data_IF_201382994820
#
_entry.id   IF_201382994820
#
_cell.length_a   1.000
_cell.length_b   1.000
_cell.length_c   1.000
_cell.angle_alpha   90.00
_cell.angle_beta   90.00
_cell.angle_gamma   90.00
#
_symmetry.space_group_name_H-M   'P 1'
#
loop_
_entity.id
_entity.type
_entity.pdbx_description
1 polymer ?
#
# COMPACT_ATOMS: atom_id res chain seq x y z
N UNK A 1 55.41 -44.61 -17.62
CA UNK A 1 54.37 -44.70 -17.87
C UNK A 1 53.99 -43.78 -17.19
N UNK A 2 52.66 -42.36 -17.10
CA UNK A 2 52.60 -41.54 -16.42
C UNK A 2 51.10 -41.66 -16.04
N UNK A 3 51.50 -41.41 -14.42
CA UNK A 3 50.52 -41.93 -13.68
C UNK A 3 49.37 -40.91 -13.44
N UNK A 4 47.82 -41.55 -13.88
CA UNK A 4 46.91 -40.77 -13.52
C UNK A 4 46.36 -40.44 -12.28
N UNK A 5 46.43 -38.86 -12.55
CA UNK A 5 46.03 -38.60 -11.05
C UNK A 5 44.61 -38.44 -11.56
N UNK A 6 43.73 -39.01 -10.03
CA UNK A 6 42.19 -39.31 -10.48
C UNK A 6 41.64 -37.82 -9.30
N UNK A 7 41.63 -36.42 -10.11
CA UNK A 7 41.52 -35.23 -9.28
C UNK A 7 39.71 -35.91 -8.84
N UNK A 8 39.71 -36.17 -7.26
CA UNK A 8 38.61 -36.40 -7.05
C UNK A 8 37.73 -34.56 -6.95
N UNK A 9 37.00 -34.53 -7.43
CA UNK A 9 36.55 -33.22 -7.35
C UNK A 9 35.21 -33.70 -6.25
N UNK A 10 35.49 -32.56 -4.96
CA UNK A 10 34.44 -32.69 -3.48
C UNK A 10 33.54 -32.06 -4.22
N UNK A 11 32.31 -32.62 -4.59
CA UNK A 11 30.85 -31.98 -4.57
C UNK A 11 30.77 -30.98 -4.02
N UNK A 12 30.72 -29.64 -3.90
CA UNK A 12 30.44 -29.01 -3.28
C UNK A 12 29.67 -28.82 -2.72
N UNK A 13 28.98 -28.67 -0.94
CA UNK A 13 27.92 -29.00 -0.32
C UNK A 13 26.98 -27.99 -0.02
N UNK A 14 27.37 -27.35 -0.57
CA UNK A 14 26.59 -25.71 -0.89
C UNK A 14 24.94 -25.76 -1.96
N UNK A 15 24.33 -26.25 -1.59
CA UNK A 15 22.98 -25.84 -1.91
C UNK A 15 22.65 -24.48 -2.26
N UNK A 16 23.41 -24.18 -3.20
CA UNK A 16 23.65 -22.69 -3.92
C UNK A 16 21.79 -22.20 -4.50
N UNK A 17 20.95 -21.67 -3.25
CA UNK A 17 20.20 -21.19 -3.99
C UNK A 17 20.02 -20.44 -5.18
N UNK A 18 18.66 -20.97 -6.36
CA UNK A 18 19.03 -20.56 -7.44
C UNK A 18 18.66 -18.83 -7.37
N UNK A 19 18.82 -17.99 -8.12
CA UNK A 19 18.53 -15.92 -7.89
C UNK A 19 17.08 -16.55 -7.80
N UNK A 20 16.23 -17.11 -8.87
CA UNK A 20 14.78 -17.40 -8.49
C UNK A 20 14.22 -17.38 -7.31
N UNK A 21 14.67 -18.78 -6.53
CA UNK A 21 14.53 -19.17 -4.75
C UNK A 21 14.62 -17.96 -4.20
N UNK A 22 15.92 -17.30 -3.94
CA UNK A 22 16.12 -15.77 -3.37
C UNK A 22 15.24 -15.12 -3.26
N UNK A 23 14.92 -14.44 -4.36
CA UNK A 23 13.56 -13.50 -5.22
C UNK A 23 12.20 -13.74 -4.59
N UNK A 24 12.02 -15.46 -4.31
CA UNK A 24 10.94 -16.22 -4.17
C UNK A 24 10.57 -15.76 -2.50
N UNK A 25 11.49 -15.93 -1.79
CA UNK A 25 11.79 -16.15 -0.64
C UNK A 25 11.94 -14.56 0.03
N UNK A 26 12.55 -13.26 -0.61
CA UNK A 26 12.53 -11.85 -0.47
C UNK A 26 10.97 -11.15 -0.23
N UNK A 27 10.44 -11.79 -1.70
CA UNK A 27 9.52 -11.51 -1.91
C UNK A 27 8.10 -12.28 -0.59
N UNK A 28 8.18 -13.13 -0.61
CA UNK A 28 7.24 -13.73 0.69
C UNK A 28 7.62 -13.31 2.14
N UNK A 29 9.18 -13.30 2.61
CA UNK A 29 9.10 -11.90 3.47
C UNK A 29 8.86 -10.69 3.78
N UNK A 30 8.99 -10.08 2.12
CA UNK A 30 8.84 -8.41 2.23
C UNK A 30 6.96 -8.55 2.60
N UNK A 31 5.93 -9.55 1.70
CA UNK A 31 5.01 -9.11 2.44
C UNK A 31 4.33 -9.50 3.84
N UNK A 32 4.78 -10.87 4.42
CA UNK A 32 5.02 -11.06 5.38
C UNK A 32 5.36 -10.15 6.69
N UNK A 33 6.31 -9.67 6.08
CA UNK A 33 6.80 -8.17 7.40
C UNK A 33 6.05 -7.35 6.94
N UNK A 34 5.34 -6.87 6.01
CA UNK A 34 4.52 -5.41 6.16
C UNK A 34 3.07 -6.25 6.59
N UNK A 35 2.63 -7.26 6.56
CA UNK A 35 1.12 -7.90 7.00
C UNK A 35 1.92 -7.52 8.49
N UNK A 36 2.97 -8.63 9.23
CA UNK A 36 2.92 -8.71 10.75
C UNK A 36 3.38 -7.34 11.30
N UNK A 37 4.26 -7.32 10.79
CA UNK A 37 5.07 -5.62 11.62
C UNK A 37 3.59 -4.16 11.43
N UNK A 38 2.82 -4.05 10.23
CA UNK A 38 2.00 -3.58 10.02
C UNK A 38 0.71 -3.58 10.77
N UNK A 39 0.25 -5.16 11.23
CA UNK A 39 -0.50 -5.02 12.35
C UNK A 39 0.03 -4.74 14.00
N UNK A 40 0.84 -5.41 13.74
CA UNK A 40 1.63 -4.93 15.04
C UNK A 40 1.52 -3.46 15.73
N UNK A 41 1.79 -2.79 14.38
CA UNK A 41 1.78 -1.10 14.90
C UNK A 41 0.58 -1.06 14.73
N UNK A 42 -0.54 -1.14 13.94
CA UNK A 42 -1.97 -0.83 13.92
C UNK A 42 -2.28 -1.21 15.44
N UNK A 43 -2.88 -2.20 16.06
CA UNK A 43 -2.65 -2.71 17.62
C UNK A 43 -1.94 -1.41 18.57
N UNK A 44 -0.90 -1.08 18.49
CA UNK A 44 -0.03 -0.06 19.32
C UNK A 44 -0.46 1.11 18.73
N UNK A 45 -0.51 1.51 18.00
CA UNK A 45 -1.30 2.89 17.78
C UNK A 45 -2.53 3.13 17.71
N UNK A 46 -3.55 1.97 18.09
CA UNK A 46 -4.86 2.14 18.37
C UNK A 46 -4.91 2.25 19.71
N UNK A 47 -4.35 1.48 20.28
CA UNK A 47 -4.25 1.55 21.73
C UNK A 47 -3.62 3.19 22.24
N UNK A 48 -2.28 3.31 21.56
CA UNK A 48 -2.11 5.19 22.15
C UNK A 48 -3.48 5.82 21.82
N UNK A 49 -4.43 5.50 20.17
CA UNK A 49 -5.43 6.73 20.49
C UNK A 49 -6.17 6.72 21.26
N UNK A 50 -6.57 4.97 21.29
CA UNK A 50 -7.82 4.86 22.39
C UNK A 50 -7.66 5.41 23.63
N UNK A 51 -5.95 5.52 24.06
CA UNK A 51 -6.04 5.99 25.54
C UNK A 51 -5.81 7.26 25.31
N UNK A 52 -5.38 7.87 24.03
CA UNK A 52 -5.36 9.59 24.26
C UNK A 52 -6.84 10.04 24.15
N UNK A 53 -8.00 9.22 24.11
CA UNK A 53 -9.40 9.53 24.12
C UNK A 53 -9.61 9.55 25.73
N UNK A 54 -9.06 9.32 26.29
CA UNK A 54 -9.17 9.42 28.21
C UNK A 54 -8.50 10.37 28.77
N UNK A 55 -7.40 11.36 27.76
CA UNK A 55 -6.51 12.39 28.54
C UNK A 55 -6.95 13.72 27.87
N UNK A 56 -7.76 13.70 27.02
CA UNK A 56 -8.53 14.90 26.50
C UNK A 56 -9.98 15.14 26.69
N UNK A 57 -10.09 16.57 27.67
CA UNK A 57 -11.53 16.83 27.61
C UNK A 57 -12.20 16.53 26.46
N UNK A 58 -13.39 15.84 26.58
CA UNK A 58 -14.90 15.97 26.01
C UNK A 58 -15.18 16.77 25.95
N UNK A 59 -15.26 17.70 27.03
CA UNK A 59 -15.92 18.92 26.96
C UNK A 59 -15.83 20.09 26.37
N UNK A 60 -14.26 20.01 25.79
CA UNK A 60 -13.31 20.64 24.73
C UNK A 60 -13.81 20.62 23.66
N UNK A 61 -14.10 19.75 22.79
CA UNK A 61 -13.58 19.10 21.52
C UNK A 61 -12.49 18.76 20.98
N UNK A 62 -11.41 18.13 22.04
CA UNK A 62 -10.34 18.24 21.95
C UNK A 62 -9.06 18.87 21.76
N UNK A 63 -9.64 20.48 22.36
CA UNK A 63 -9.09 21.36 22.05
C UNK A 63 -7.61 21.79 23.17
N UNK A 64 -8.10 21.48 24.53
CA UNK A 64 -6.81 21.36 25.55
C UNK A 64 -6.04 20.36 25.38
N UNK A 65 -4.56 20.14 25.51
CA UNK A 65 -3.66 18.97 25.62
C UNK A 65 -3.47 19.35 27.29
N UNK A 66 -3.81 18.08 27.88
CA UNK A 66 -2.56 18.28 29.06
C UNK A 66 -1.52 17.55 28.83
N UNK A 67 -0.81 18.42 28.85
CA UNK A 67 0.92 18.33 28.61
C UNK A 67 1.57 17.90 29.43
N UNK A 68 1.05 17.44 30.89
CA UNK A 68 2.08 16.97 31.48
C UNK A 68 2.42 15.65 31.50
N UNK A 69 1.39 14.52 31.11
CA UNK A 69 0.71 13.28 30.86
C UNK A 69 2.24 12.46 29.82
N UNK A 70 2.91 11.80 30.11
CA UNK A 70 4.01 11.03 28.94
C UNK A 70 3.36 9.54 29.36
N UNK A 71 3.18 9.00 28.45
CA UNK A 71 2.66 7.47 28.64
C UNK A 71 3.70 6.62 29.36
N UNK A 72 4.80 7.04 29.03
CA UNK A 72 6.32 6.15 29.34
C UNK A 72 7.12 7.13 29.94
N UNK A 73 6.66 8.00 31.41
CA UNK A 73 7.34 8.61 32.24
C UNK A 73 8.83 8.21 32.99
N UNK A 74 9.73 7.74 32.20
CA UNK A 74 10.82 7.18 32.97
C UNK A 74 12.41 7.30 32.11
N UNK A 75 13.45 7.37 32.80
CA UNK A 75 14.22 7.60 32.11
C UNK A 75 15.46 6.22 31.60
N UNK A 76 14.50 5.27 32.43
CA UNK A 76 15.56 3.99 31.80
C UNK A 76 15.04 3.64 30.42
N UNK A 77 16.17 2.77 30.10
CA UNK A 77 16.34 2.42 28.65
C UNK A 77 15.33 1.51 27.80
N UNK A 78 14.55 0.88 28.73
CA UNK A 78 13.57 0.20 27.66
C UNK A 78 12.47 0.80 27.63
N UNK A 79 11.93 2.34 28.52
CA UNK A 79 10.78 3.17 28.03
C UNK A 79 11.44 4.02 26.87
N UNK A 80 12.61 4.37 26.76
CA UNK A 80 12.77 4.46 25.09
C UNK A 80 12.42 3.88 24.06
N UNK A 81 12.51 2.31 24.35
CA UNK A 81 12.57 1.53 23.32
C UNK A 81 10.65 1.31 22.94
N UNK A 82 10.04 1.38 23.96
CA UNK A 82 8.77 1.20 23.79
C UNK A 82 7.74 2.95 23.51
N UNK A 83 8.77 3.76 23.39
CA UNK A 83 8.25 5.51 22.91
C UNK A 83 8.47 5.04 21.30
N UNK A 84 9.50 4.39 21.12
CA UNK A 84 10.36 4.19 19.55
C UNK A 84 9.81 2.87 18.57
N UNK A 85 9.20 2.43 19.88
CA UNK A 85 8.78 1.17 19.13
C UNK A 85 7.50 1.13 17.74
N UNK A 86 6.42 1.62 17.87
CA UNK A 86 5.29 2.39 17.01
C UNK A 86 5.78 2.74 15.46
N UNK A 87 7.18 3.76 15.92
CA UNK A 87 7.64 4.56 14.79
C UNK A 87 8.45 3.29 13.93
N UNK A 88 9.44 2.26 14.85
CA UNK A 88 10.59 1.25 14.21
C UNK A 88 9.46 0.60 13.35
N UNK A 89 8.22 -0.17 13.71
CA UNK A 89 7.06 -1.09 13.56
C UNK A 89 6.89 -0.94 11.89
N UNK A 90 6.38 0.48 12.14
CA UNK A 90 5.92 0.84 11.25
C UNK A 90 7.20 1.07 9.91
N UNK A 91 7.93 1.62 9.84
CA UNK A 91 9.06 1.73 9.07
C UNK A 91 10.00 0.21 8.35
N UNK A 92 10.12 -0.39 9.31
CA UNK A 92 10.08 -1.94 9.12
C UNK A 92 8.65 -2.56 8.54
N UNK A 93 7.46 -2.35 8.67
CA UNK A 93 6.52 -2.55 7.91
C UNK A 93 6.53 -1.86 6.20
N UNK A 94 7.20 -1.01 5.93
CA UNK A 94 7.32 -0.32 4.56
C UNK A 94 8.42 -0.74 4.02
N UNK A 95 9.37 -1.01 4.74
CA UNK A 95 10.91 -1.81 4.35
C UNK A 95 10.13 -3.15 3.61
N UNK A 96 9.53 -3.79 4.38
CA UNK A 96 8.65 -4.97 3.89
C UNK A 96 8.47 -4.71 2.51
N UNK A 97 7.44 -3.72 2.08
CA UNK A 97 6.87 -3.51 1.03
C UNK A 97 7.65 -2.86 0.10
N UNK A 98 9.17 -2.56 0.42
CA UNK A 98 9.71 -2.61 -0.28
C UNK A 98 10.49 -3.59 -1.14
N UNK A 99 10.80 -4.52 -0.03
CA UNK A 99 11.42 -6.05 -0.49
C UNK A 99 10.28 -6.45 -1.42
N UNK A 100 9.13 -6.55 -1.51
CA UNK A 100 8.18 -7.30 -1.90
C UNK A 100 8.02 -6.64 -3.32
N UNK A 101 7.39 -5.68 -3.54
CA UNK A 101 7.50 -4.62 -4.80
C UNK A 101 8.12 -4.58 -5.38
N UNK A 102 9.56 -4.36 -4.88
CA UNK A 102 10.58 -3.98 -5.31
C UNK A 102 11.36 -5.45 -6.17
N UNK A 103 10.87 -6.52 -5.64
CA UNK A 103 11.20 -8.02 -6.47
C UNK A 103 10.00 -8.01 -7.28
N UNK A 104 8.71 -7.48 -7.46
CA UNK A 104 8.06 -7.72 -8.04
C UNK A 104 7.92 -6.92 -9.56
N UNK A 105 8.59 -5.68 -9.35
CA UNK A 105 8.46 -4.43 -10.05
C UNK A 105 9.75 -5.08 -11.27
N UNK A 106 11.02 -5.58 -10.17
CA UNK A 106 12.09 -6.18 -11.05
C UNK A 106 11.88 -7.42 -11.43
N UNK A 107 10.84 -8.40 -11.24
CA UNK A 107 10.34 -9.22 -12.31
C UNK A 107 9.60 -8.94 -13.62
N UNK A 108 9.03 -7.93 -13.16
CA UNK A 108 8.23 -7.80 -14.63
C UNK A 108 8.77 -6.66 -15.28
N UNK A 109 9.93 -6.30 -15.00
CA UNK A 109 10.83 -5.39 -15.91
C UNK A 109 11.92 -6.30 -16.87
N UNK A 110 12.15 -7.47 -16.11
CA UNK A 110 13.49 -8.68 -16.21
C UNK A 110 13.03 -8.71 -17.95
N UNK A 111 14.19 -8.17 -18.79
CA UNK A 111 13.71 -8.54 -20.13
C UNK A 111 13.01 -7.72 -20.89
N UNK A 112 13.01 -6.43 -20.58
CA UNK A 112 11.18 -5.35 -20.67
C UNK A 112 12.74 -4.26 -20.38
N UNK A 113 12.91 -3.04 -21.07
CA UNK A 113 12.80 -2.01 -20.85
C UNK A 113 11.99 -1.21 -20.92
N UNK A 114 11.20 -0.80 -19.73
CA UNK A 114 9.62 -0.40 -19.77
C UNK A 114 10.00 1.35 -19.59
N UNK A 115 9.24 1.82 -20.53
CA UNK A 115 9.45 3.31 -20.57
C UNK A 115 8.66 3.78 -19.20
N UNK A 116 9.23 5.37 -18.74
CA UNK A 116 8.28 5.67 -17.08
C UNK A 116 7.02 5.60 -17.11
N UNK A 117 6.14 6.16 -18.11
CA UNK A 117 4.78 5.48 -18.05
C UNK A 117 4.05 4.40 -18.22
N UNK A 118 4.67 3.64 -18.58
CA UNK A 118 4.47 2.12 -18.37
C UNK A 118 4.98 1.61 -16.88
N UNK A 119 6.03 1.71 -16.12
CA UNK A 119 6.29 1.64 -14.96
C UNK A 119 4.97 2.51 -13.75
N UNK A 120 4.77 3.62 -14.14
CA UNK A 120 3.80 4.90 -13.66
C UNK A 120 2.27 4.21 -13.83
N UNK A 121 2.16 3.75 -14.75
CA UNK A 121 0.63 2.90 -14.83
C UNK A 121 0.49 1.46 -13.64
N UNK A 122 1.64 0.64 -13.57
CA UNK A 122 1.84 0.12 -12.63
C UNK A 122 1.20 -0.35 -11.66
N UNK A 123 0.05 -0.98 -11.10
CA UNK A 123 -0.12 -0.34 -9.52
C UNK A 123 0.86 -0.86 -8.53
N UNK A 124 1.99 -1.99 -9.26
CA UNK A 124 2.63 -2.40 -7.65
C UNK A 124 3.96 -0.91 -7.55
N UNK A 125 4.26 -0.58 -8.47
CA UNK A 125 5.15 0.69 -8.56
C UNK A 125 4.53 1.68 -7.91
N UNK A 126 3.28 1.93 -8.17
CA UNK A 126 2.62 3.24 -7.40
C UNK A 126 2.49 3.10 -5.82
N UNK A 127 1.97 1.96 -5.78
CA UNK A 127 2.16 1.38 -3.76
C UNK A 127 3.74 1.77 -4.06
N UNK A 128 4.72 1.78 -4.16
CA UNK A 128 6.30 1.49 -4.30
C UNK A 128 6.59 2.76 -4.01
N UNK A 129 6.40 3.83 -4.63
CA UNK A 129 6.19 5.28 -4.76
C UNK A 129 5.18 5.41 -3.62
N UNK A 130 4.09 5.70 -3.12
CA UNK A 130 3.41 5.23 -2.13
C UNK A 130 4.01 4.99 -0.52
N UNK A 131 5.06 3.87 -0.79
CA UNK A 131 5.51 3.37 -0.19
C UNK A 131 6.37 4.25 0.69
N UNK A 132 7.40 4.52 -0.56
CA UNK A 132 8.79 5.54 -0.10
C UNK A 132 8.18 7.16 0.26
N UNK A 133 7.06 7.61 -0.29
CA UNK A 133 6.45 8.87 -0.03
C UNK A 133 6.26 8.51 1.69
N UNK A 134 5.60 7.39 2.17
CA UNK A 134 5.30 7.09 3.85
C UNK A 134 6.55 6.88 4.41
N UNK A 135 7.67 6.46 3.84
CA UNK A 135 8.85 6.58 4.77
C UNK A 135 9.34 7.73 5.05
N UNK A 136 9.11 8.77 4.44
CA UNK A 136 9.47 10.16 4.78
C UNK A 136 8.68 10.96 5.70
N UNK A 137 7.23 10.31 6.29
CA UNK A 137 6.40 11.05 6.41
C UNK A 137 5.63 10.62 7.68
N UNK A 138 4.65 11.07 8.47
CA UNK A 138 4.68 10.63 10.01
C UNK A 138 3.60 9.50 9.60
N UNK A 139 3.80 8.48 10.70
CA UNK A 139 3.12 7.73 10.98
C UNK A 139 2.01 7.84 10.97
N UNK A 140 1.01 6.63 10.20
CA UNK A 140 -0.42 6.41 10.34
C UNK A 140 -1.12 4.96 10.18
N UNK A 141 -2.32 4.78 11.15
CA UNK A 141 -2.56 3.54 10.63
C UNK A 141 -3.82 3.29 9.00
N UNK A 142 -3.83 4.65 8.87
CA UNK A 142 -4.34 4.55 7.25
C UNK A 142 -3.84 4.32 6.46
N UNK A 143 -2.15 5.14 6.32
CA UNK A 143 -1.24 5.22 5.61
C UNK A 143 -1.00 3.49 5.23
N UNK A 144 -0.71 2.86 6.38
CA UNK A 144 -0.58 1.86 6.01
C UNK A 144 -1.33 0.44 5.69
N UNK A 145 -2.59 0.69 6.05
CA UNK A 145 -3.66 -0.34 5.96
C UNK A 145 -3.75 -0.73 4.05
N UNK A 146 -3.80 0.20 3.23
CA UNK A 146 -3.81 -0.76 1.71
C UNK A 146 -2.67 -1.48 1.33
N UNK A 147 -1.71 -1.46 2.29
CA UNK A 147 -0.01 -1.76 2.27
C UNK A 147 -0.45 -2.67 2.66
N UNK A 148 -1.23 -3.46 3.77
CA UNK A 148 -1.37 -4.58 4.74
C UNK A 148 -2.50 -5.34 3.92
N UNK A 149 -3.17 -4.58 3.12
CA UNK A 149 -4.16 -5.50 2.75
C UNK A 149 -3.89 -5.83 1.35
N UNK A 150 -3.54 -5.01 0.66
CA UNK A 150 -2.16 -5.55 -0.65
C UNK A 150 -1.48 -7.30 -0.21
N UNK A 151 -0.53 -6.56 0.66
CA UNK A 151 -0.15 -7.50 1.16
C UNK A 151 -0.52 -9.44 1.46
N UNK A 152 -1.93 -9.06 2.34
CA UNK A 152 -3.11 -10.00 2.40
C UNK A 152 -3.44 -10.68 1.75
N UNK A 153 -3.57 -10.06 0.10
CA UNK A 153 -3.68 -10.67 -1.13
C UNK A 153 -3.03 -11.52 -1.51
N UNK A 154 -1.71 -10.69 -1.60
CA UNK A 154 -0.33 -11.57 -2.21
C UNK A 154 0.12 -12.72 -1.19
N UNK A 155 -0.17 -13.14 -0.01
CA UNK A 155 0.34 -13.46 1.01
C UNK A 155 -0.99 -14.63 0.83
N UNK A 156 -1.87 -14.75 0.42
CA UNK A 156 -3.00 -15.68 0.24
C UNK A 156 -3.05 -16.43 -1.25
N UNK A 157 -2.54 -15.86 -1.93
CA UNK A 157 -2.62 -16.67 -3.28
C UNK A 157 -1.04 -16.92 -3.68
N UNK A 158 -0.31 -16.80 -2.70
CA UNK A 158 1.05 -16.84 -2.73
C UNK A 158 1.67 -18.20 -3.61
N UNK A 159 1.20 -19.09 -3.53
CA UNK A 159 1.05 -20.38 -4.36
C UNK A 159 0.86 -20.42 -6.10
N UNK A 160 -0.23 -19.69 -6.50
CA UNK A 160 -0.53 -19.10 -7.38
C UNK A 160 0.03 -18.22 -8.29
N UNK A 161 1.06 -17.29 -7.45
CA UNK A 161 1.47 -16.30 -7.57
C UNK A 161 3.50 -16.63 -7.97
N UNK A 162 3.41 -17.63 -7.43
CA UNK A 162 4.76 -18.03 -7.38
C UNK A 162 4.94 -18.94 -8.36
N UNK A 163 4.18 -19.86 -8.96
CA UNK A 163 3.99 -20.69 -10.43
C UNK A 163 3.34 -20.26 -11.51
N UNK A 164 3.57 -18.84 -11.61
CA UNK A 164 2.96 -18.33 -12.73
C UNK A 164 1.55 -18.76 -12.94
N UNK A 165 0.78 -19.30 -12.59
CA UNK A 165 -0.33 -19.42 -13.15
C UNK A 165 -1.21 -18.39 -12.35
N UNK A 166 -1.15 -17.19 -13.36
CA UNK A 166 -1.78 -15.79 -13.54
C UNK A 166 -2.97 -15.80 -14.39
N UNK A 167 -4.34 -16.45 -14.03
CA UNK A 167 -5.71 -15.45 -14.71
C UNK A 167 -6.13 -14.53 -13.61
N UNK A 168 -5.74 -13.31 -14.55
CA UNK A 168 -5.76 -12.03 -13.46
C UNK A 168 -7.43 -12.05 -13.56
N UNK A 169 -7.98 -12.00 -14.20
CA UNK A 169 -9.48 -12.00 -14.03
C UNK A 169 -10.04 -12.88 -12.84
N UNK A 170 -9.51 -14.28 -12.83
CA UNK A 170 -10.22 -15.12 -12.00
C UNK A 170 -9.72 -14.77 -10.16
N UNK A 171 -8.55 -14.10 -10.30
CA UNK A 171 -7.80 -13.88 -9.05
C UNK A 171 -8.70 -12.46 -8.82
N UNK A 172 -8.72 -11.83 -9.48
CA UNK A 172 -9.57 -10.06 -9.56
C UNK A 172 -11.13 -10.73 -9.08
N UNK A 173 -11.68 -11.46 -9.82
CA UNK A 173 -13.29 -12.03 -9.37
C UNK A 173 -13.01 -12.89 -7.93
N UNK A 174 -12.13 -13.47 -7.56
CA UNK A 174 -12.35 -14.04 -6.03
C UNK A 174 -11.85 -13.09 -5.14
N UNK A 175 -11.15 -11.70 -5.43
CA UNK A 175 -10.99 -10.96 -4.53
C UNK A 175 -11.27 -9.72 -4.49
N UNK A 176 -12.51 -9.42 -4.92
CA UNK A 176 -13.13 -8.56 -5.08
C UNK A 176 -13.58 -7.84 -4.35
N UNK A 177 -14.30 -8.36 -3.36
CA UNK A 177 -15.00 -7.84 -1.63
C UNK A 177 -13.27 -7.03 -1.07
N UNK A 178 -12.30 -7.76 -1.06
CA UNK A 178 -10.70 -7.69 -0.27
C UNK A 178 -10.39 -6.30 -1.35
N UNK A 179 -10.23 -5.95 -2.26
CA UNK A 179 -10.39 -5.01 -3.63
C UNK A 179 -11.14 -3.94 -3.51
N UNK A 180 -12.14 -3.97 -3.28
CA UNK A 180 -13.03 -3.23 -2.78
C UNK A 180 -12.77 -2.15 -1.44
N UNK A 181 -12.46 -2.94 -0.34
CA UNK A 181 -12.22 -3.06 0.94
C UNK A 181 -10.96 -1.74 0.99
N UNK A 182 -9.72 -2.25 -0.04
CA UNK A 182 -8.36 -1.78 -0.44
C UNK A 182 -8.92 -0.23 -1.35
N UNK A 183 -9.52 -0.10 -1.90
CA UNK A 183 -9.86 1.05 -2.41
C UNK A 183 -10.33 1.92 -1.53
N UNK A 184 -11.76 1.44 -0.46
CA UNK A 184 -12.33 2.23 0.10
C UNK A 184 -11.14 2.99 1.59
N UNK A 185 -9.81 1.95 1.62
CA UNK A 185 -8.80 2.58 2.75
C UNK A 185 -8.31 3.50 2.11
N UNK A 186 -7.84 3.71 0.78
CA UNK A 186 -7.07 4.62 -0.09
C UNK A 186 -7.89 5.69 0.20
N UNK A 187 -8.97 6.04 0.00
CA UNK A 187 -10.31 6.69 0.10
C UNK A 187 -10.07 7.42 1.38
N UNK A 188 -9.98 6.81 2.15
CA UNK A 188 -9.86 6.84 3.74
C UNK A 188 -8.04 7.87 4.05
N UNK A 189 -7.23 7.43 3.51
CA UNK A 189 -5.65 8.33 3.44
C UNK A 189 -5.95 9.34 2.63
N UNK A 190 -6.75 10.02 2.07
CA UNK A 190 -7.33 11.25 1.02
C UNK A 190 -7.87 11.81 2.30
N UNK A 191 -8.58 10.98 2.50
CA UNK A 191 -9.71 11.88 3.67
C UNK A 191 -8.97 12.34 5.15
N UNK A 192 -8.19 11.33 5.42
CA UNK A 192 -7.46 11.46 6.46
C UNK A 192 -5.92 12.25 6.68
N UNK A 193 -5.59 12.73 5.23
CA UNK A 193 -4.46 14.00 5.30
C UNK A 193 -5.30 15.37 4.82
N UNK A 194 -6.52 14.93 4.44
CA UNK A 194 -7.38 16.40 4.38
C UNK A 194 -7.18 16.85 5.47
N UNK A 195 -7.93 16.34 6.57
CA UNK A 195 -8.40 16.58 7.91
C UNK A 195 -6.63 17.39 8.46
N UNK A 196 -6.11 16.30 8.56
CA UNK A 196 -4.47 16.77 8.87
C UNK A 196 -4.27 17.91 8.04
N UNK A 197 -4.66 18.17 7.25
CA UNK A 197 -4.39 19.50 6.21
C UNK A 197 -4.65 20.93 6.72
N UNK A 198 -6.21 20.45 6.96
CA UNK A 198 -7.58 21.38 7.38
C UNK A 198 -7.35 21.78 8.71
N UNK A 199 -6.59 20.98 9.44
CA UNK A 199 -6.27 21.07 11.26
C UNK A 199 -5.04 21.75 11.08
N UNK A 200 -4.24 21.70 10.65
CA UNK A 200 -2.60 22.46 10.35
C UNK A 200 -1.90 21.35 10.98
N UNK A 201 -2.25 20.69 11.31
CA UNK A 201 -1.61 19.79 12.44
C UNK A 201 0.26 19.35 12.11
N UNK A 202 0.47 19.79 11.14
CA UNK A 202 1.84 19.56 10.58
C UNK A 202 2.24 20.64 9.88
N UNK A 203 3.06 21.16 9.64
CA UNK A 203 4.08 21.89 8.39
C UNK A 203 3.88 21.48 7.15
N UNK A 204 3.92 20.37 6.70
CA UNK A 204 4.43 19.30 5.77
C UNK A 204 3.01 19.07 5.43
N UNK A 205 1.54 19.09 6.17
CA UNK A 205 1.02 18.19 5.78
C UNK A 205 -0.11 18.46 4.48
N UNK A 206 -0.49 20.04 3.78
CA UNK A 206 -0.84 20.23 3.06
C UNK A 206 0.26 19.58 1.81
N UNK A 207 1.57 19.72 1.74
CA UNK A 207 1.95 19.23 0.68
C UNK A 207 2.30 17.80 0.48
N UNK A 208 1.98 17.10 1.79
CA UNK A 208 1.77 15.68 1.94
C UNK A 208 0.29 14.88 0.90
N UNK A 209 -0.57 15.88 1.53
CA UNK A 209 -1.89 15.68 0.79
C UNK A 209 -2.04 15.89 -0.79
N UNK A 210 -0.96 16.66 -1.50
CA UNK A 210 -1.14 17.47 -2.55
C UNK A 210 -0.28 16.21 -3.37
N UNK A 211 1.16 15.63 -3.19
CA UNK A 211 1.31 14.36 -3.55
C UNK A 211 0.66 13.31 -3.40
N UNK A 212 0.01 12.62 -2.34
CA UNK A 212 -0.45 11.90 -2.19
C UNK A 212 -1.97 11.92 -3.54
N UNK A 213 -2.45 13.19 -3.13
CA UNK A 213 -3.44 13.36 -4.75
C UNK A 213 -3.15 13.12 -5.58
N UNK A 214 -1.92 13.41 -6.25
CA UNK A 214 -1.09 13.47 -7.24
C UNK A 214 -1.36 11.92 -7.40
N UNK A 215 -0.60 11.00 -6.94
CA UNK A 215 -0.43 9.53 -7.47
C UNK A 215 -1.94 9.11 -7.01
N UNK A 216 -2.87 9.34 -6.51
CA UNK A 216 -4.27 8.41 -6.25
C UNK A 216 -4.72 9.28 -7.52
N UNK A 217 -4.58 10.27 -8.29
CA UNK A 217 -4.91 10.29 -9.54
C UNK A 217 -4.52 9.61 -10.43
N UNK A 218 -3.53 8.74 -10.51
CA UNK A 218 -2.95 7.95 -11.41
C UNK A 218 -3.71 6.76 -11.16
N UNK A 219 -4.31 6.42 -9.96
CA UNK A 219 -4.95 5.38 -9.52
C UNK A 219 -6.21 5.26 -10.07
N UNK A 220 -6.94 6.43 -10.22
CA UNK A 220 -7.92 6.54 -10.85
C UNK A 220 -8.08 6.41 -12.05
N UNK A 221 -7.34 6.32 -13.03
CA UNK A 221 -6.71 6.40 -14.55
C UNK A 221 -7.06 5.05 -14.47
N UNK A 222 -5.37 4.24 -13.58
CA UNK A 222 -5.76 2.70 -14.34
C UNK A 222 -6.10 1.93 -13.29
N UNK A 223 -6.61 2.05 -12.16
CA UNK A 223 -7.31 1.27 -11.72
C UNK A 223 -8.52 0.82 -11.52
N UNK A 224 -8.71 -0.23 -12.18
CA UNK A 224 -10.09 -0.69 -12.52
C UNK A 224 -11.31 -1.00 -10.93
N UNK A 225 -10.39 -1.62 -10.03
CA UNK A 225 -11.38 -1.58 -8.72
C UNK A 225 -11.74 -0.23 -7.84
N UNK A 226 -10.79 0.64 -8.38
CA UNK A 226 -10.49 2.29 -7.56
C UNK A 226 -11.39 2.90 -8.45
N UNK A 227 -11.84 2.88 -9.72
CA UNK A 227 -12.36 3.48 -10.41
C UNK A 227 -13.84 2.61 -10.06
N UNK A 228 -14.15 1.17 -9.87
CA UNK A 228 -15.60 0.96 -9.65
C UNK A 228 -16.16 1.28 -8.43
N UNK A 229 -15.26 1.22 -7.14
CA UNK A 229 -15.27 1.63 -6.25
C UNK A 229 -15.81 3.17 -5.85
N UNK A 230 -15.23 4.34 -6.52
CA UNK A 230 -15.27 5.72 -6.81
C UNK A 230 -16.72 5.80 -7.08
N UNK A 231 -16.89 5.17 -8.53
CA UNK A 231 -18.21 5.32 -9.04
C UNK A 231 -19.34 5.28 -8.04
N UNK A 232 -19.05 3.52 -7.27
CA UNK A 232 -20.26 2.93 -6.43
C UNK A 232 -20.52 4.30 -5.31
N UNK A 233 -19.18 4.81 -4.43
CA UNK A 233 -19.76 6.05 -3.64
C UNK A 233 -20.34 7.24 -4.53
N UNK A 234 -19.59 7.92 -5.72
CA UNK A 234 -20.37 8.66 -5.98
C UNK A 234 -22.01 8.39 -6.20
N UNK A 235 -22.59 7.44 -6.82
CA UNK A 235 -24.00 7.07 -6.64
C UNK A 235 -24.67 6.79 -6.11
N UNK A 236 -23.90 6.34 -4.49
CA UNK A 236 -24.41 6.87 -3.26
C UNK A 236 -24.68 8.02 -2.75
N UNK A 237 -23.70 8.84 -3.04
CA UNK A 237 -23.75 10.57 -2.71
C UNK A 237 -24.96 10.94 -3.50
N UNK A 238 -25.36 10.39 -4.54
CA UNK A 238 -26.42 11.60 -5.64
C UNK A 238 -27.48 11.99 -5.29
N UNK A 239 -28.20 11.11 -4.89
CA UNK A 239 -29.23 11.60 -3.68
C UNK A 239 -29.49 12.55 -2.80
N UNK A 240 -28.29 13.19 -2.18
CA UNK A 240 -27.79 13.95 -1.71
C UNK A 240 -27.10 15.35 -1.97
N UNK A 241 -27.16 15.29 -3.36
CA UNK A 241 -26.42 16.68 -4.49
C UNK A 241 -27.21 17.51 -4.52
N UNK A 242 -27.01 18.79 -4.37
CA UNK A 242 -28.11 19.81 -4.25
C UNK A 242 -28.15 19.83 -5.65
N UNK A 243 -29.90 20.45 -6.40
CA UNK A 243 -29.63 20.28 -7.67
C UNK A 243 -29.04 21.61 -8.35
N UNK A 244 -28.15 22.66 -7.56
CA UNK A 244 -27.13 23.34 -7.82
C UNK A 244 -26.12 23.51 -8.31
N UNK A 245 -25.60 21.74 -8.00
CA UNK A 245 -24.36 21.65 -8.55
C UNK A 245 -24.73 20.04 -9.00
N UNK A 246 -25.79 19.73 -9.84
CA UNK A 246 -25.55 18.33 -10.35
C UNK A 246 -24.79 18.50 -11.67
N UNK A 247 -24.83 19.46 -11.97
CA UNK A 247 -24.05 19.51 -14.14
C UNK A 247 -22.87 19.09 -13.76
N UNK A 248 -22.12 19.49 -12.41
CA UNK A 248 -20.30 19.54 -12.27
C UNK A 248 -20.79 17.89 -11.13
N UNK A 249 -21.68 17.65 -10.65
CA UNK A 249 -21.50 15.84 -10.76
C UNK A 249 -21.56 14.98 -11.40
N UNK A 250 -22.51 15.45 -12.63
CA UNK A 250 -22.58 14.42 -13.65
C UNK A 250 -20.92 14.63 -14.52
N UNK A 251 -20.65 15.51 -14.26
CA UNK A 251 -19.27 16.14 -15.40
C UNK A 251 -18.15 14.79 -14.17
N UNK A 252 -17.88 14.44 -13.18
CA UNK A 252 -17.11 13.71 -12.27
C UNK A 252 -17.50 12.79 -12.62
N UNK A 253 -18.57 12.35 -12.46
CA UNK A 253 -19.27 10.70 -13.06
C UNK A 253 -18.99 10.49 -14.73
N UNK A 254 -19.38 10.93 -15.47
CA UNK A 254 -18.95 10.89 -16.70
C UNK A 254 -17.05 10.88 -17.07
N UNK A 255 -16.85 11.56 -16.15
CA UNK A 255 -15.24 11.13 -16.17
C UNK A 255 -14.40 9.79 -15.99
N UNK A 256 -15.29 9.37 -14.71
CA UNK A 256 -14.64 8.15 -14.02
C UNK A 256 -15.51 7.21 -15.06
N UNK A 257 -16.33 7.22 -15.37
CA UNK A 257 -16.78 6.18 -15.91
C UNK A 257 -16.27 5.98 -18.08
N UNK A 258 -15.75 7.47 -18.42
CA UNK A 258 -15.25 7.41 -19.40
C UNK A 258 -13.92 6.39 -18.89
N UNK A 259 -12.91 6.51 -17.75
CA UNK A 259 -12.21 6.21 -17.56
C UNK A 259 -11.81 3.97 -17.12
N UNK A 260 -13.08 4.22 -17.24
CA UNK A 260 -13.96 2.56 -17.19
C UNK A 260 -13.94 2.17 -18.37
N UNK A 261 -14.26 2.60 -18.96
CA UNK A 261 -14.46 2.12 -21.16
C UNK A 261 -13.04 2.19 -21.02
N UNK A 262 -12.22 3.13 -21.30
CA UNK A 262 -10.89 2.97 -21.82
C UNK A 262 -9.86 1.55 -21.33
N UNK A 263 -10.11 1.29 -20.17
CA UNK A 263 -9.58 0.52 -19.32
C UNK A 263 -10.04 -0.39 -20.09
N UNK A 264 -11.55 -1.30 -20.14
CA UNK A 264 -11.70 -2.39 -20.92
C UNK A 264 -11.58 -2.00 -22.47
N UNK A 265 -11.50 -1.33 -23.26
CA UNK A 265 -11.07 -1.13 -24.49
C UNK A 265 -9.14 -1.27 -24.57
N UNK A 266 -8.77 -0.91 -23.50
CA UNK A 266 -6.83 -1.53 -23.26
C UNK A 266 -7.43 -3.28 -23.80
N UNK A 267 -7.52 -3.70 -22.67
CA UNK A 267 -7.90 -5.12 -22.33
C UNK A 267 -8.37 -5.90 -23.52
N UNK A 268 -9.14 -5.22 -24.44
CA UNK A 268 -9.65 -5.80 -25.29
C UNK A 268 -9.00 -5.97 -26.47
N UNK A 269 -8.42 -4.68 -26.53
CA UNK A 269 -7.25 -4.65 -27.89
C UNK A 269 -5.98 -5.98 -27.33
N UNK A 270 -5.63 -5.53 -26.01
CA UNK A 270 -4.60 -6.89 -25.95
C UNK A 270 -4.55 -7.58 -26.27
N UNK A 271 -6.36 -8.41 -25.88
CA UNK A 271 -6.49 -9.83 -25.93
C UNK A 271 -6.64 -9.93 -27.49
N UNK A 272 -6.84 -9.37 -28.55
CA UNK A 272 -6.90 -9.29 -29.91
C UNK A 272 -5.40 -9.46 -30.92
N UNK A 273 -4.03 -8.67 -29.85
CA UNK A 273 -2.95 -8.71 -30.43
C UNK A 273 -1.86 -9.87 -29.47
N UNK A 274 -2.48 -10.74 -28.99
CA UNK A 274 -2.05 -11.74 -28.08
C UNK A 274 -2.54 -13.01 -28.82
#
# INVERSE_FOLDING_TARGET
MPQKIKIIQKKSTEKHLSPLQIQKYVWLAGHAMTLALGLLFSVTYLLQCLIFFKYRSWKWLFLRMNRSYSFFSGHRWYHAILRWTPALLYRLALIGTFMSLGVTSYQNSRGLHPQWFEMLSAENFQYLLISVFWFFTGASVFKIAPLMLLSYMHLTNWKQEIDGMKDEDEVTKKYAPVLNILAISEMLVAVSLALDAILLKSSSSGVVLVVYLGIYWLRINFSPYVQITMLRLLSKLDKKVPPKYHDQWEIIKKFIYSKIQDHEKRKTAIKKTA
#
